data_IF_595419026104
#
_entry.id   IF_595419026104
#
_cell.length_a   1.000
_cell.length_b   1.000
_cell.length_c   1.000
_cell.angle_alpha   90.00
_cell.angle_beta   90.00
_cell.angle_gamma   90.00
#
_symmetry.space_group_name_H-M   'P 1'
#
loop_
_entity.id
_entity.type
_entity.pdbx_description
1 polymer ?
#
# COMPACT_ATOMS: atom_id res chain seq x y z
N UNK A 1 5.62 -4.84 8.11
CA UNK A 1 6.45 -5.10 6.69
C UNK A 1 5.12 -4.99 5.28
N UNK A 2 4.04 -5.26 5.58
CA UNK A 2 3.02 -5.48 4.20
C UNK A 2 2.93 -3.89 3.46
N UNK A 3 2.66 -2.81 4.27
CA UNK A 3 2.93 -1.24 3.49
C UNK A 3 4.33 -1.68 2.96
N UNK A 4 5.18 -1.46 3.81
CA UNK A 4 6.96 -1.31 3.30
C UNK A 4 6.89 -1.80 1.88
N UNK A 5 6.84 -3.21 1.80
CA UNK A 5 6.25 -4.37 0.35
C UNK A 5 5.63 -3.34 -0.42
N UNK A 6 4.35 -2.99 -0.16
CA UNK A 6 3.56 -2.03 -1.62
C UNK A 6 4.15 -0.95 -1.79
N UNK A 7 4.97 -0.05 -1.11
CA UNK A 7 5.50 0.94 -1.35
C UNK A 7 7.01 0.73 -2.42
N UNK A 8 7.53 -0.36 -1.94
CA UNK A 8 8.82 -0.97 -2.83
C UNK A 8 8.78 -1.11 -4.37
N UNK A 9 7.46 -1.55 -4.28
CA UNK A 9 6.17 -1.89 -5.92
C UNK A 9 6.03 -0.54 -6.13
N UNK A 10 5.49 0.38 -5.61
CA UNK A 10 5.13 1.34 -6.41
C UNK A 10 6.32 2.24 -6.86
N UNK A 11 7.31 2.51 -6.19
CA UNK A 11 8.27 2.56 -6.37
C UNK A 11 9.64 1.95 -7.81
N UNK A 12 9.15 0.73 -7.58
CA UNK A 12 9.72 -0.12 -8.59
C UNK A 12 8.94 0.28 -10.11
N UNK A 13 7.92 0.04 -9.64
CA UNK A 13 6.98 0.91 -11.35
C UNK A 13 7.19 1.83 -11.48
N UNK A 14 7.57 3.19 -10.75
CA UNK A 14 7.65 4.57 -10.92
C UNK A 14 9.34 4.51 -11.98
N UNK A 15 10.58 3.77 -11.64
CA UNK A 15 11.79 3.63 -12.03
C UNK A 15 11.65 3.33 -13.13
N UNK A 16 11.12 1.84 -13.00
CA UNK A 16 10.36 1.10 -14.53
C UNK A 16 9.79 2.19 -15.55
N UNK A 17 8.63 2.72 -15.44
CA UNK A 17 8.10 3.86 -16.42
C UNK A 17 9.26 5.16 -16.96
N UNK A 18 10.03 5.71 -15.96
CA UNK A 18 11.56 6.74 -16.27
C UNK A 18 11.95 6.42 -17.08
N UNK A 19 12.21 4.89 -17.06
CA UNK A 19 13.01 3.90 -18.05
C UNK A 19 12.82 3.66 -19.22
N UNK A 20 11.49 3.31 -19.13
CA UNK A 20 10.94 3.66 -20.79
C UNK A 20 10.26 4.50 -21.28
N UNK A 21 10.94 5.96 -20.94
CA UNK A 21 10.40 7.00 -21.45
C UNK A 21 8.53 7.31 -21.27
N UNK A 22 7.89 6.53 -20.93
CA UNK A 22 6.51 6.06 -21.20
C UNK A 22 6.10 7.19 -20.31
N UNK A 23 5.75 8.00 -20.53
CA UNK A 23 4.62 9.12 -19.75
C UNK A 23 5.10 9.92 -19.06
N UNK A 24 4.56 11.33 -19.06
CA UNK A 24 4.85 12.77 -18.64
C UNK A 24 3.47 12.78 -17.05
N UNK A 25 3.36 11.47 -17.44
CA UNK A 25 2.32 10.97 -15.68
C UNK A 25 2.56 10.01 -15.12
N UNK A 26 4.27 9.73 -15.43
CA UNK A 26 4.59 8.49 -14.02
C UNK A 26 5.06 8.96 -12.75
N UNK A 27 4.34 10.56 -12.15
CA UNK A 27 4.78 10.99 -11.21
C UNK A 27 2.91 10.59 -10.29
N UNK A 28 2.50 10.99 -11.52
CA UNK A 28 0.86 10.70 -10.82
C UNK A 28 0.36 9.37 -10.84
N UNK A 29 0.88 8.66 -11.21
CA UNK A 29 0.79 7.39 -11.45
C UNK A 29 1.64 6.17 -9.92
N UNK A 30 2.87 6.83 -9.52
CA UNK A 30 3.08 6.95 -8.38
C UNK A 30 2.51 7.37 -7.07
N UNK A 31 1.91 8.55 -7.17
CA UNK A 31 1.17 9.02 -6.40
C UNK A 31 -0.27 8.44 -5.80
N UNK A 32 -0.88 7.91 -7.00
CA UNK A 32 -1.78 6.87 -6.96
C UNK A 32 -1.04 5.37 -6.15
N UNK A 33 -0.48 4.99 -6.73
CA UNK A 33 -0.20 3.58 -6.19
C UNK A 33 -0.15 3.95 -4.56
N UNK A 34 0.85 4.95 -4.24
CA UNK A 34 0.98 5.46 -2.74
C UNK A 34 -0.39 5.44 -1.96
N UNK A 35 -1.16 6.22 -2.63
CA UNK A 35 -2.37 6.72 -1.63
C UNK A 35 -2.85 5.66 -1.55
N UNK A 36 -3.14 4.73 -2.62
CA UNK A 36 -4.01 2.96 -2.53
C UNK A 36 -3.43 2.09 -1.50
N UNK A 37 -1.92 2.49 -1.95
CA UNK A 37 -1.16 1.21 -0.68
C UNK A 37 -1.32 1.46 0.97
N UNK A 38 -1.79 2.80 1.09
CA UNK A 38 -2.17 3.42 2.57
C UNK A 38 -3.21 2.95 2.83
N UNK A 39 -4.32 3.66 1.70
CA UNK A 39 -5.77 2.91 1.96
C UNK A 39 -6.00 1.20 2.22
N UNK A 40 -5.56 0.78 1.46
CA UNK A 40 -5.63 -0.88 2.05
C UNK A 40 -4.81 -1.29 3.31
N UNK A 41 -3.77 -0.45 3.44
CA UNK A 41 -3.26 -0.74 4.96
C UNK A 41 -4.42 -0.03 6.33
N UNK A 42 -4.94 1.11 6.07
CA UNK A 42 -5.51 1.68 7.22
C UNK A 42 -6.92 1.10 6.98
N UNK A 43 -7.46 0.12 6.14
CA UNK A 43 -8.95 -0.34 5.84
C UNK A 43 -8.52 -1.73 6.48
N UNK A 44 -7.42 -2.33 6.57
CA UNK A 44 -7.23 -3.86 6.74
C UNK A 44 -6.62 -3.90 8.47
N UNK A 45 -6.30 -2.08 8.95
CA UNK A 45 -5.84 -2.63 10.63
C UNK A 45 -6.96 -2.61 11.59
N UNK A 46 -8.05 -2.38 11.18
CA UNK A 46 -9.57 -3.00 11.66
C UNK A 46 -10.05 -3.97 11.98
N UNK A 47 -10.12 -4.81 10.72
CA UNK A 47 -9.90 -6.08 10.86
C UNK A 47 -8.42 -7.05 11.44
N UNK A 48 -7.33 -6.52 11.02
CA UNK A 48 -6.26 -7.49 11.89
C UNK A 48 -6.06 -7.12 13.37
N UNK A 49 -7.05 -5.94 13.83
CA UNK A 49 -7.50 -5.98 15.44
C UNK A 49 -8.03 -6.28 15.45
N UNK A 50 -9.59 -6.87 15.12
CA UNK A 50 -10.56 -7.69 15.53
C UNK A 50 -10.33 -8.66 15.17
N UNK A 51 -9.61 -9.47 14.31
CA UNK A 51 -8.73 -10.83 14.56
C UNK A 51 -7.94 -10.99 15.76
N UNK A 52 -7.16 -9.65 15.78
CA UNK A 52 -6.17 -10.24 17.19
C UNK A 52 -6.95 -10.24 18.79
N UNK A 53 -7.58 -9.62 18.77
CA UNK A 53 -8.78 -9.45 19.70
C UNK A 53 -9.72 -10.90 20.26
N UNK A 54 -10.13 -11.30 19.00
CA UNK A 54 -10.73 -12.46 19.04
C UNK A 54 -9.82 -13.61 19.43
N UNK A 55 -8.58 -13.51 19.23
CA UNK A 55 -7.72 -14.93 19.48
C UNK A 55 -7.04 -14.55 20.64
N UNK A 56 -7.22 -12.83 21.70
CA UNK A 56 -6.77 -13.27 22.73
C UNK A 56 -8.61 -13.57 23.83
N UNK A 57 -9.47 -13.65 23.01
CA UNK A 57 -10.72 -13.46 23.68
C UNK A 57 -11.43 -12.21 24.23
N UNK A 58 -10.61 -11.22 24.07
CA UNK A 58 -11.35 -9.43 23.77
C UNK A 58 -12.04 -9.17 23.63
N UNK A 59 -13.45 -9.36 24.37
CA UNK A 59 -14.49 -8.88 23.86
C UNK A 59 -14.99 -7.40 23.45
N UNK A 60 -15.37 -6.79 22.79
CA UNK A 60 -15.42 -4.81 22.46
C UNK A 60 -16.01 -4.50 23.76
#
# INVERSE_FOLDING_TARGET
>A
ERLQRSLMVCQDKFEAAKLQQIRTDSMKDLELCVDQSIQDSITALPHLAARLKSSLTIND
#
